data_IF_101612651826
#
_entry.id   IF_101612651826
#
_cell.length_a   1.000
_cell.length_b   1.000
_cell.length_c   1.000
_cell.angle_alpha   90.00
_cell.angle_beta   90.00
_cell.angle_gamma   90.00
#
_symmetry.space_group_name_H-M   'P 1'
#
loop_
_entity.id
_entity.type
_entity.pdbx_description
1 polymer ?
#
# COMPACT_ATOMS: atom_id res chain seq x y z
N UNK A 1 -5.43 28.27 13.61
CA UNK A 1 -5.31 27.48 14.54
C UNK A 1 -3.94 27.35 14.52
N UNK A 2 -3.47 28.01 16.09
CA UNK A 2 -2.03 27.87 16.96
C UNK A 2 -1.25 26.37 16.52
N UNK A 3 -0.54 26.41 16.07
CA UNK A 3 0.66 25.20 15.78
C UNK A 3 1.06 24.83 17.27
N UNK A 4 -0.06 24.09 17.67
CA UNK A 4 0.47 23.27 19.27
C UNK A 4 1.95 22.61 18.68
N UNK A 5 3.17 22.99 19.40
CA UNK A 5 4.31 22.61 18.97
C UNK A 5 4.22 20.99 19.25
N UNK A 6 4.95 20.30 18.18
CA UNK A 6 5.23 19.10 18.18
C UNK A 6 5.55 18.33 18.99
N UNK A 7 4.27 17.70 19.44
CA UNK A 7 5.04 16.46 20.51
C UNK A 7 5.86 15.28 20.14
N UNK A 8 6.87 15.27 20.41
CA UNK A 8 8.08 14.32 19.79
C UNK A 8 7.51 12.88 20.50
N UNK A 9 7.24 12.24 19.26
CA UNK A 9 6.54 11.22 19.41
C UNK A 9 7.19 10.03 19.89
N UNK A 10 7.51 9.18 21.12
CA UNK A 10 8.16 8.30 21.40
C UNK A 10 8.85 7.46 20.89
N UNK A 11 9.78 7.04 20.73
CA UNK A 11 10.69 5.97 19.48
C UNK A 11 9.65 4.69 19.44
N UNK A 12 9.36 3.64 18.26
CA UNK A 12 9.01 2.86 18.09
C UNK A 12 9.42 1.82 18.82
N UNK A 13 8.27 0.99 19.72
CA UNK A 13 8.15 0.00 20.44
C UNK A 13 8.95 -1.50 19.64
N UNK A 14 9.66 -2.09 19.74
CA UNK A 14 9.96 -3.33 19.12
C UNK A 14 10.17 -4.39 19.46
N UNK A 15 8.84 -5.92 19.68
CA UNK A 15 8.85 -6.49 20.20
C UNK A 15 9.04 -7.78 19.20
N UNK A 16 9.81 -9.04 19.80
CA UNK A 16 10.30 -10.06 19.18
C UNK A 16 8.85 -11.23 19.48
N UNK A 17 8.90 -11.82 18.00
CA UNK A 17 8.08 -12.92 17.62
C UNK A 17 7.95 -13.88 16.88
N UNK A 18 7.90 -15.13 17.13
CA UNK A 18 7.98 -16.36 16.58
C UNK A 18 9.57 -17.13 17.20
N UNK A 19 9.75 -16.96 18.00
CA UNK A 19 10.39 -17.04 19.12
C UNK A 19 11.96 -16.08 18.70
N UNK A 20 11.40 -14.89 18.47
CA UNK A 20 12.82 -13.59 18.11
C UNK A 20 12.97 -13.95 16.43
N UNK A 21 12.72 -14.75 15.55
CA UNK A 21 12.92 -14.55 14.45
C UNK A 21 11.95 -14.10 13.35
N UNK A 22 11.10 -13.31 14.08
CA UNK A 22 10.49 -11.68 13.46
C UNK A 22 10.23 -10.60 14.53
N UNK A 23 10.35 -9.43 14.42
CA UNK A 23 10.19 -8.66 15.35
C UNK A 23 8.76 -7.80 14.78
N UNK A 24 8.12 -7.39 15.56
CA UNK A 24 6.63 -6.55 15.44
C UNK A 24 7.41 -5.02 15.92
N UNK A 25 7.55 -4.43 15.25
CA UNK A 25 7.26 -2.52 15.48
C UNK A 25 6.29 -2.52 15.43
N UNK A 26 6.06 -0.92 16.48
CA UNK A 26 4.91 0.02 16.57
C UNK A 26 4.99 1.01 17.04
N UNK A 27 4.50 2.27 16.75
CA UNK A 27 4.21 3.54 16.65
C UNK A 27 3.15 4.28 17.07
N UNK A 28 3.05 5.28 18.03
CA UNK A 28 1.48 5.40 17.80
C UNK A 28 1.84 7.20 18.55
N UNK A 29 0.72 8.25 18.77
CA UNK A 29 0.84 9.48 18.66
C UNK A 29 -0.84 9.66 19.89
N UNK A 30 -0.53 10.87 20.45
CA UNK A 30 -2.07 11.17 21.15
C UNK A 30 -3.66 11.44 20.15
N UNK A 31 -2.37 11.45 19.02
CA UNK A 31 -3.96 11.57 18.21
C UNK A 31 -4.83 10.23 17.37
N UNK A 32 -3.85 9.19 18.20
CA UNK A 32 -4.27 7.80 17.59
C UNK A 32 -3.89 7.81 16.65
N UNK A 33 -2.82 8.00 15.52
CA UNK A 33 -2.27 8.18 14.29
C UNK A 33 -0.90 7.10 15.06
N UNK A 34 -1.08 6.30 14.15
CA UNK A 34 -0.21 5.32 13.99
C UNK A 34 0.72 4.44 12.88
N UNK A 35 1.90 3.78 13.58
CA UNK A 35 2.23 2.92 12.13
C UNK A 35 3.74 1.52 12.62
N UNK A 36 3.15 0.53 11.95
CA UNK A 36 3.09 -0.86 12.17
C UNK A 36 3.67 -1.80 10.92
N UNK A 37 4.75 -1.94 11.32
CA UNK A 37 5.85 -3.04 10.83
C UNK A 37 6.41 -4.04 11.31
N UNK A 38 6.52 -5.39 10.57
CA UNK A 38 7.32 -6.71 10.73
C UNK A 38 8.45 -6.47 9.46
N UNK A 39 9.38 -7.70 10.67
CA UNK A 39 10.66 -7.59 9.46
C UNK A 39 11.54 -8.58 10.58
N UNK A 40 12.40 -9.31 9.92
CA UNK A 40 13.43 -10.20 10.74
C UNK A 40 14.35 -9.27 11.78
N UNK A 41 15.13 -8.44 11.27
CA UNK A 41 15.80 -7.42 11.84
C UNK A 41 14.93 -6.60 12.56
N UNK A 42 15.13 -6.09 13.44
CA UNK A 42 14.46 -5.55 14.87
C UNK A 42 15.12 -4.26 14.66
N UNK A 43 16.02 -3.58 14.29
CA UNK A 43 15.84 -2.12 13.64
C UNK A 43 15.70 -1.92 12.45
N UNK A 44 15.36 -2.97 11.39
CA UNK A 44 14.35 -2.66 10.23
C UNK A 44 13.04 -2.42 10.47
N UNK A 45 12.43 -3.06 11.15
CA UNK A 45 11.05 -3.23 11.85
C UNK A 45 11.09 -1.58 12.71
N UNK A 46 11.38 -0.98 13.55
CA UNK A 46 11.45 0.02 14.16
C UNK A 46 11.56 0.85 12.89
N UNK A 47 12.32 1.15 12.29
CA UNK A 47 12.64 1.69 10.65
C UNK A 47 11.29 1.86 9.97
N UNK A 48 10.93 0.76 9.70
CA UNK A 48 9.74 0.96 9.13
C UNK A 48 8.04 1.19 9.54
N UNK A 49 7.98 1.06 10.98
CA UNK A 49 7.20 1.83 11.72
C UNK A 49 6.82 2.79 11.73
N UNK A 50 8.13 3.68 12.11
CA UNK A 50 8.55 5.14 11.93
C UNK A 50 8.14 5.67 10.53
N UNK A 51 8.80 4.97 9.59
CA UNK A 51 8.49 5.59 8.36
C UNK A 51 6.67 5.34 7.84
N UNK A 52 6.42 4.42 8.23
CA UNK A 52 4.82 4.68 8.10
C UNK A 52 3.77 5.18 8.82
N UNK A 53 4.54 5.56 10.07
CA UNK A 53 3.95 6.47 11.21
C UNK A 53 3.94 8.14 10.21
N UNK A 54 5.44 8.47 9.98
CA UNK A 54 5.47 9.50 9.37
C UNK A 54 4.37 9.68 7.88
N UNK A 55 4.01 8.67 7.38
CA UNK A 55 3.01 8.83 6.08
C UNK A 55 2.23 9.15 6.49
N UNK A 56 1.43 8.63 7.66
CA UNK A 56 0.32 8.86 8.10
C UNK A 56 0.11 9.90 8.84
N UNK A 57 0.93 10.90 9.33
CA UNK A 57 0.96 11.97 9.88
C UNK A 57 1.01 12.88 9.21
N UNK A 58 2.00 12.88 7.95
CA UNK A 58 1.94 14.39 6.71
C UNK A 58 0.57 13.91 5.78
N UNK A 59 0.41 12.77 5.61
CA UNK A 59 -1.04 12.28 5.04
C UNK A 59 -2.48 13.20 5.43
N UNK A 60 -2.48 13.19 6.57
CA UNK A 60 -3.49 13.80 8.05
C UNK A 60 -3.23 15.29 7.83
N UNK A 61 -2.49 15.37 8.05
CA UNK A 61 -2.21 17.18 8.06
C UNK A 61 -1.90 18.11 6.98
N UNK A 62 -1.98 17.39 5.58
CA UNK A 62 -2.07 17.80 4.30
C UNK A 62 -2.93 19.01 4.08
N UNK A 63 -4.17 18.10 4.31
CA UNK A 63 -5.66 19.33 3.69
C UNK A 63 -5.57 20.90 4.52
N UNK A 64 -4.81 20.55 5.86
CA UNK A 64 -4.70 22.31 6.34
C UNK A 64 -3.15 23.11 6.33
N UNK A 65 -2.41 22.51 4.91
CA UNK A 65 -1.14 22.64 4.55
C UNK A 65 -1.24 23.08 3.05
N UNK A 66 -1.70 22.55 2.51
CA UNK A 66 -1.35 22.03 1.07
C UNK A 66 -2.36 23.24 0.51
N UNK A 67 -2.20 24.12 -0.55
CA UNK A 67 -3.38 24.84 -0.99
C UNK A 67 -4.51 24.51 -1.82
N UNK A 68 -5.17 24.42 -1.62
CA UNK A 68 -6.62 24.42 -2.45
C UNK A 68 -6.81 24.82 -3.67
N UNK A 69 -7.18 24.08 -5.01
CA UNK A 69 -7.87 24.78 -6.11
C UNK A 69 -8.93 24.70 -6.40
N UNK A 70 -9.89 25.64 -6.70
CA UNK A 70 -10.82 25.64 -6.99
C UNK A 70 -11.32 25.28 -8.34
N UNK A 71 -10.37 25.62 -8.82
CA UNK A 71 -9.99 25.22 -10.98
C UNK A 71 -9.11 25.17 -11.11
N UNK A 72 -8.62 23.85 -11.45
CA UNK A 72 -7.03 23.83 -11.79
C UNK A 72 -6.77 24.84 -13.43
N UNK A 73 -7.59 25.10 -13.52
CA UNK A 73 -7.39 26.24 -14.63
C UNK A 73 -6.71 25.21 -16.52
N UNK A 74 -5.58 25.87 -16.63
CA UNK A 74 -5.14 25.04 -17.79
C UNK A 74 -4.53 23.95 -17.56
N UNK A 75 -3.96 23.79 -16.24
CA UNK A 75 -3.36 22.93 -15.71
C UNK A 75 -3.62 21.30 -16.04
N UNK A 76 -3.11 20.80 -17.19
CA UNK A 76 -3.12 19.10 -17.02
C UNK A 76 -3.47 18.40 -15.70
N UNK A 77 -4.54 17.61 -16.29
CA UNK A 77 -4.92 16.94 -15.02
C UNK A 77 -4.91 15.47 -15.02
N UNK A 78 -4.68 15.04 -13.87
CA UNK A 78 -4.76 13.36 -13.66
C UNK A 78 -5.79 13.17 -12.84
N UNK A 79 -6.93 12.35 -13.35
CA UNK A 79 -8.20 11.30 -12.91
C UNK A 79 -7.80 10.10 -12.73
N UNK A 80 -7.88 9.75 -11.47
CA UNK A 80 -8.27 8.27 -10.93
C UNK A 80 -9.51 7.68 -11.68
N UNK A 81 -8.95 6.21 -11.73
CA UNK A 81 -10.39 5.83 -12.28
C UNK A 81 -12.26 5.80 -12.06
N UNK A 82 -12.19 5.94 -10.30
CA UNK A 82 -13.35 6.35 -9.65
C UNK A 82 -13.92 7.84 -9.85
N UNK A 83 -13.08 8.82 -10.21
CA UNK A 83 -13.37 10.02 -10.97
C UNK A 83 -14.20 10.31 -11.91
N UNK A 84 -12.90 9.12 -13.10
CA UNK A 84 -14.09 9.35 -14.67
C UNK A 84 -14.99 9.01 -14.46
N UNK A 85 -15.59 7.80 -13.97
CA UNK A 85 -16.85 6.52 -13.71
C UNK A 85 -17.69 7.78 -12.94
N UNK A 86 -17.13 8.68 -12.11
CA UNK A 86 -18.32 9.56 -11.50
C UNK A 86 -18.48 10.44 -12.53
N UNK A 87 -18.02 11.17 -13.47
CA UNK A 87 -18.62 11.92 -14.78
C UNK A 87 -18.27 13.24 -14.54
N UNK A 88 -16.86 13.17 -13.64
CA UNK A 88 -15.79 14.11 -13.24
C UNK A 88 -17.18 15.55 -12.59
N UNK A 89 -17.52 15.37 -11.45
CA UNK A 89 -18.14 16.01 -10.78
C UNK A 89 -17.34 18.03 -10.16
N UNK A 90 -17.88 18.41 -9.95
CA UNK A 90 -16.77 19.75 -9.06
C UNK A 90 -15.96 19.42 -8.31
N UNK A 91 -15.03 19.34 -8.64
CA UNK A 91 -13.64 18.95 -7.00
C UNK A 91 -12.68 20.11 -6.70
N UNK A 92 -11.94 19.73 -6.13
CA UNK A 92 -10.75 20.45 -5.36
C UNK A 92 -9.72 20.21 -6.14
N UNK A 93 -8.80 20.78 -6.20
CA UNK A 93 -7.28 20.36 -6.56
C UNK A 93 -6.19 20.70 -6.21
N UNK A 94 -4.88 19.84 -6.31
CA UNK A 94 -3.85 19.89 -5.20
C UNK A 94 -2.92 19.78 -6.60
N UNK A 95 -1.60 21.15 -6.49
CA UNK A 95 -0.74 21.08 -7.37
C UNK A 95 0.06 20.01 -7.20
N UNK A 96 0.49 19.27 -8.20
CA UNK A 96 1.65 18.32 -8.40
C UNK A 96 2.63 18.52 -9.33
N UNK A 97 3.42 17.68 -9.51
CA UNK A 97 4.35 17.95 -10.42
C UNK A 97 4.70 16.28 -11.02
N UNK A 98 5.00 16.10 -12.14
CA UNK A 98 4.92 15.10 -13.34
C UNK A 98 6.29 14.90 -13.24
N UNK A 99 6.20 13.40 -13.01
CA UNK A 99 7.58 13.16 -12.09
C UNK A 99 8.55 12.65 -13.41
N UNK A 100 8.19 12.83 -14.75
CA UNK A 100 8.57 12.90 -15.85
C UNK A 100 9.51 14.20 -16.09
N UNK A 101 8.86 15.05 -16.31
CA UNK A 101 9.29 16.63 -16.71
C UNK A 101 9.05 17.85 -15.98
N UNK A 102 8.48 17.16 -14.49
CA UNK A 102 8.74 18.62 -13.69
C UNK A 102 7.69 19.40 -13.92
N UNK A 103 6.28 18.92 -14.94
CA UNK A 103 5.52 19.94 -15.27
C UNK A 103 4.26 20.07 -14.61
N UNK A 104 4.01 21.51 -13.89
CA UNK A 104 2.80 20.92 -12.77
C UNK A 104 1.72 20.77 -13.53
N UNK A 105 1.09 19.51 -12.44
CA UNK A 105 -0.08 18.88 -13.10
C UNK A 105 -1.19 19.10 -12.35
N UNK A 106 -2.43 19.27 -11.98
CA UNK A 106 -3.32 19.11 -11.15
C UNK A 106 -3.78 17.93 -10.66
N UNK A 107 -3.80 17.29 -9.44
CA UNK A 107 -4.60 16.18 -8.67
C UNK A 107 -6.03 16.12 -8.14
N UNK A 108 -6.86 15.60 -7.95
CA UNK A 108 -8.10 15.71 -7.33
C UNK A 108 -7.84 16.00 -5.45
N UNK A 109 -7.89 16.80 -4.83
CA UNK A 109 -7.67 17.13 -3.50
C UNK A 109 -8.17 15.85 -2.54
N UNK A 110 -9.17 15.36 -3.11
CA UNK A 110 -9.71 13.52 -2.63
C UNK A 110 -8.97 12.61 -2.93
N UNK A 111 -7.54 12.62 -3.74
CA UNK A 111 -6.79 11.69 -4.35
C UNK A 111 -5.36 12.09 -3.45
N UNK A 112 -5.49 12.43 -2.91
CA UNK A 112 -4.07 13.57 -1.88
C UNK A 112 -4.38 13.31 -0.30
N UNK A 113 -5.41 13.82 0.11
CA UNK A 113 -5.65 13.60 1.46
C UNK A 113 -6.62 12.83 1.94
N UNK A 114 -6.05 12.25 3.54
CA UNK A 114 -7.08 11.44 4.23
C UNK A 114 -7.51 12.03 5.01
N UNK A 115 -8.68 12.01 5.25
CA UNK A 115 -9.92 11.81 6.15
C UNK A 115 -10.48 13.50 6.29
N UNK A 116 -10.27 13.84 4.80
CA UNK A 116 -11.19 14.76 4.37
C UNK A 116 -12.10 14.88 4.26
N UNK A 117 -13.28 15.86 4.30
CA UNK A 117 -14.07 15.98 4.31
C UNK A 117 -14.54 17.12 2.73
N UNK A 118 -14.87 17.05 1.49
CA UNK A 118 -15.11 17.83 0.17
C UNK A 118 -16.50 18.83 0.82
N UNK A 119 -15.38 19.95 0.68
CA UNK A 119 -16.97 21.37 1.11
C UNK A 119 -18.24 20.91 -0.15
N UNK A 120 -19.09 21.14 -0.33
CA UNK A 120 -20.28 21.29 -1.18
C UNK A 120 -19.78 22.19 -2.07
N UNK A 121 -20.26 22.09 -3.45
CA UNK A 121 -21.01 20.56 -4.06
C UNK A 121 -20.23 19.73 -4.20
N UNK A 122 -19.11 19.24 -4.01
CA UNK A 122 -18.05 18.27 -4.16
C UNK A 122 -18.84 16.87 -3.29
N UNK A 123 -19.25 16.38 -4.02
CA UNK A 123 -19.50 14.90 -3.36
C UNK A 123 -18.31 14.31 -2.96
N UNK A 124 -18.01 13.06 -2.05
CA UNK A 124 -17.04 12.49 -2.25
C UNK A 124 -17.30 11.29 -3.01
N UNK A 125 -15.83 10.99 -4.09
CA UNK A 125 -16.43 9.93 -4.83
C UNK A 125 -15.48 8.71 -4.65
N UNK A 126 -14.55 8.45 -3.73
CA UNK A 126 -13.94 7.79 -3.65
C UNK A 126 -13.49 7.25 -1.98
N UNK A 127 -13.32 6.04 -1.76
CA UNK A 127 -12.65 6.12 -0.19
C UNK A 127 -11.00 6.62 -0.47
N UNK A 128 -10.74 7.31 0.66
CA UNK A 128 -9.67 7.83 0.63
C UNK A 128 -8.41 6.88 1.51
N UNK A 129 -7.49 6.78 0.62
CA UNK A 129 -6.74 5.66 0.99
C UNK A 129 -5.10 6.19 1.24
N UNK A 130 -3.86 5.59 2.23
CA UNK A 130 -2.79 6.22 1.93
C UNK A 130 -2.21 5.36 1.01
N UNK A 131 -2.69 4.55 0.24
CA UNK A 131 -1.73 4.40 -1.16
C UNK A 131 -1.16 5.06 -2.25
N UNK A 132 -0.35 4.82 -2.04
CA UNK A 132 0.26 5.38 -3.00
C UNK A 132 1.28 6.84 -2.49
N UNK A 133 1.33 6.74 -1.08
CA UNK A 133 1.98 7.49 0.11
C UNK A 133 3.31 6.79 0.30
N UNK A 134 4.93 7.38 0.12
CA UNK A 134 5.82 7.17 0.35
C UNK A 134 6.98 7.81 1.16
N UNK A 135 7.28 7.43 2.62
CA UNK A 135 8.20 7.98 3.31
C UNK A 135 9.51 7.89 2.71
N UNK A 136 10.75 8.37 3.00
CA UNK A 136 11.86 8.14 3.15
C UNK A 136 12.77 9.22 3.60
N UNK A 137 13.94 8.97 3.75
CA UNK A 137 15.32 9.84 4.73
C UNK A 137 15.48 10.79 3.08
N UNK A 138 15.60 10.56 2.17
CA UNK A 138 15.52 11.25 0.93
C UNK A 138 14.11 10.84 -0.35
N UNK A 139 14.29 12.04 -1.31
CA UNK A 139 13.01 12.13 -2.12
C UNK A 139 13.37 11.05 -3.06
N UNK A 140 14.14 10.62 -3.25
CA UNK A 140 14.03 9.30 -4.37
C UNK A 140 13.54 8.02 -3.76
N UNK A 141 14.43 7.89 -2.43
CA UNK A 141 13.63 6.42 -1.69
C UNK A 141 11.88 6.78 -1.52
N UNK A 142 11.60 8.13 -0.87
CA UNK A 142 9.91 8.32 -0.57
C UNK A 142 8.91 7.93 -2.07
N UNK A 143 9.54 8.41 -3.40
CA UNK A 143 9.01 8.82 -5.04
C UNK A 143 8.81 7.16 -5.32
N UNK A 144 9.94 6.65 -5.13
CA UNK A 144 10.24 5.05 -5.35
C UNK A 144 9.27 4.21 -4.42
N UNK A 145 8.90 4.24 -3.21
CA UNK A 145 8.26 3.44 -2.66
C UNK A 145 6.52 3.69 -3.17
N UNK A 146 6.32 4.94 -3.03
CA UNK A 146 5.08 5.17 -3.35
C UNK A 146 4.60 4.83 -4.94
N UNK A 147 5.22 5.24 -6.09
CA UNK A 147 4.78 4.50 -7.12
C UNK A 147 5.01 3.36 -7.21
N UNK A 148 5.89 2.41 -6.85
CA UNK A 148 6.02 0.52 -6.49
C UNK A 148 4.38 0.22 -5.55
N UNK A 149 3.93 1.07 -5.21
CA UNK A 149 2.75 1.06 -3.99
C UNK A 149 1.37 1.36 -5.03
N UNK A 150 1.57 2.29 -5.78
CA UNK A 150 0.23 2.41 -6.56
C UNK A 150 0.42 1.63 -7.94
N UNK A 151 1.21 1.00 -8.13
CA UNK A 151 1.56 0.03 -9.46
C UNK A 151 0.98 -1.52 -8.83
N UNK A 152 1.23 -1.59 -7.77
CA UNK A 152 1.14 -3.16 -6.97
C UNK A 152 -0.46 -3.26 -6.58
N UNK A 153 -1.34 -2.11 -6.38
CA UNK A 153 -2.86 -1.84 -5.68
C UNK A 153 -3.57 -1.56 -6.80
N UNK A 154 -3.20 -1.25 -8.25
CA UNK A 154 -3.63 -1.24 -9.17
C UNK A 154 -3.82 -2.62 -9.73
N UNK A 155 -2.82 -2.87 -9.76
CA UNK A 155 -2.10 -4.59 -10.70
C UNK A 155 -3.53 -5.52 -9.71
N UNK A 156 -3.09 -5.43 -8.36
CA UNK A 156 -4.01 -6.45 -8.09
C UNK A 156 -5.35 -6.41 -7.56
N UNK A 157 -5.96 -4.76 -7.91
CA UNK A 157 -7.32 -4.44 -7.96
C UNK A 157 -8.16 -4.59 -9.12
N UNK A 158 -7.35 -4.22 -10.05
CA UNK A 158 -8.11 -4.65 -11.37
C UNK A 158 -7.92 -6.08 -11.82
N UNK A 159 -6.43 -6.66 -10.86
CA UNK A 159 -6.77 -8.50 -11.42
C UNK A 159 -7.88 -8.92 -11.19
N UNK A 160 -8.01 -8.73 -9.89
CA UNK A 160 -9.29 -9.12 -8.94
C UNK A 160 -11.05 -8.62 -9.18
N UNK A 161 -10.83 -7.84 -9.46
CA UNK A 161 -11.93 -7.31 -10.08
C UNK A 161 -12.53 -7.47 -11.33
N UNK A 162 -11.29 -7.93 -12.87
CA UNK A 162 -11.82 -8.40 -13.90
C UNK A 162 -11.62 -9.84 -14.06
N UNK A 163 -10.71 -10.40 -12.94
CA UNK A 163 -10.10 -11.75 -13.06
C UNK A 163 -9.06 -12.01 -14.32
N UNK A 164 -8.68 -10.69 -15.15
CA UNK A 164 -7.65 -10.37 -15.67
C UNK A 164 -6.19 -10.92 -14.86
N UNK A 165 -5.81 -11.17 -14.29
CA UNK A 165 -4.70 -12.10 -13.49
C UNK A 165 -4.46 -13.57 -13.84
N UNK A 166 -2.43 -14.10 -14.05
CA UNK A 166 -1.90 -14.61 -13.49
C UNK A 166 -0.59 -14.50 -12.91
N UNK A 167 -0.87 -15.73 -12.33
CA UNK A 167 0.85 -16.32 -11.22
C UNK A 167 1.49 -17.23 -11.49
N UNK A 168 2.68 -17.42 -10.93
CA UNK A 168 3.53 -18.00 -11.10
C UNK A 168 3.71 -18.40 -9.63
N UNK A 169 3.96 -19.52 -9.32
CA UNK A 169 4.27 -19.88 -8.19
C UNK A 169 5.39 -20.21 -7.41
N UNK A 170 5.59 -19.45 -6.19
CA UNK A 170 6.99 -19.27 -5.98
C UNK A 170 7.63 -20.10 -3.94
N UNK A 171 6.32 -21.69 -3.82
CA UNK A 171 6.42 -21.77 -2.58
C UNK A 171 7.71 -22.86 -2.38
N UNK A 172 8.30 -22.88 -4.03
CA UNK A 172 9.24 -23.43 -3.69
C UNK A 172 11.14 -23.15 -3.61
N UNK A 173 10.55 -21.76 -3.27
CA UNK A 173 11.62 -20.73 -3.25
C UNK A 173 11.87 -20.18 -1.84
N UNK A 174 10.82 -20.31 -0.85
CA UNK A 174 10.32 -19.88 0.32
C UNK A 174 11.26 -19.81 1.19
N UNK A 175 12.03 -21.50 1.13
CA UNK A 175 13.50 -22.12 2.19
C UNK A 175 15.08 -21.04 1.93
N UNK A 176 14.96 -20.43 0.52
CA UNK A 176 16.08 -19.57 -0.17
C UNK A 176 15.74 -18.48 0.04
N UNK A 177 14.42 -17.71 0.49
CA UNK A 177 14.45 -16.42 0.60
C UNK A 177 14.16 -16.05 2.04
N UNK A 178 13.44 -17.33 3.12
CA UNK A 178 12.52 -16.48 4.46
C UNK A 178 13.48 -17.30 5.68
N UNK A 179 13.63 -16.78 6.75
CA UNK A 179 14.72 -17.10 7.59
C UNK A 179 14.02 -18.48 8.04
N UNK A 180 14.89 -19.42 8.29
CA UNK A 180 13.62 -20.30 8.69
C UNK A 180 13.48 -20.81 10.15
N UNK A 181 13.90 -19.70 10.67
CA UNK A 181 12.66 -19.38 12.25
C UNK A 181 11.46 -19.27 12.18
N UNK A 182 11.35 -18.39 11.18
CA UNK A 182 10.15 -17.76 10.68
C UNK A 182 8.82 -19.27 10.11
N UNK A 183 9.77 -19.68 8.83
CA UNK A 183 8.82 -20.76 8.70
C UNK A 183 8.88 -22.35 9.55
N UNK A 184 9.40 -22.44 10.44
CA UNK A 184 9.58 -23.27 11.63
C UNK A 184 8.33 -22.67 12.53
N UNK A 185 8.19 -21.46 13.28
CA UNK A 185 7.10 -20.90 13.69
C UNK A 185 5.87 -20.81 13.25
N UNK A 186 5.73 -20.37 11.68
CA UNK A 186 4.19 -20.90 10.36
C UNK A 186 4.11 -22.25 11.17
N UNK A 187 4.95 -22.98 10.69
CA UNK A 187 4.16 -24.42 11.04
C UNK A 187 3.57 -25.21 12.39
N UNK A 188 4.39 -24.44 13.20
CA UNK A 188 4.39 -24.64 14.72
C UNK A 188 3.21 -24.15 15.54
N UNK A 189 2.80 -22.98 14.69
CA UNK A 189 1.36 -21.96 14.58
C UNK A 189 0.30 -22.83 13.80
N UNK A 190 0.78 -24.22 13.18
CA UNK A 190 -0.60 -24.43 11.74
C UNK A 190 -0.98 -23.42 10.79
N UNK A 191 0.03 -22.58 10.53
CA UNK A 191 -0.19 -21.62 9.46
C UNK A 191 0.37 -22.60 8.20
N UNK A 192 -0.31 -22.20 7.09
CA UNK A 192 0.13 -22.34 5.91
C UNK A 192 0.48 -20.68 5.19
N UNK A 193 1.41 -20.69 4.57
CA UNK A 193 2.32 -19.57 3.64
C UNK A 193 1.96 -20.21 2.07
N UNK A 194 1.42 -19.50 0.90
CA UNK A 194 1.13 -19.55 0.08
C UNK A 194 2.03 -18.28 -0.56
N UNK A 195 2.69 -18.89 -1.61
CA UNK A 195 3.28 -17.17 -1.89
C UNK A 195 3.32 -17.19 -3.76
N UNK A 196 2.69 -15.80 -4.30
CA UNK A 196 2.44 -16.22 -5.67
C UNK A 196 3.29 -14.80 -5.80
N UNK A 197 3.62 -14.66 -7.71
CA UNK A 197 4.13 -13.56 -8.17
C UNK A 197 3.00 -13.63 -9.62
N UNK A 198 2.93 -12.29 -9.20
CA UNK A 198 2.17 -11.63 -10.89
C UNK A 198 3.07 -11.96 -11.92
N UNK A 199 2.11 -12.49 -13.18
CA UNK A 199 2.77 -12.94 -14.59
C UNK A 199 2.98 -11.49 -15.00
N UNK A 200 4.01 -10.53 -14.90
CA UNK A 200 4.28 -9.37 -15.57
C UNK A 200 6.13 -9.16 -15.48
N UNK A 201 6.49 -8.27 -16.84
CA UNK A 201 7.68 -8.04 -16.82
C UNK A 201 8.52 -7.34 -15.98
N UNK A 202 7.95 -6.36 -15.18
CA UNK A 202 8.42 -5.24 -14.17
C UNK A 202 7.35 -4.62 -13.80
N UNK A 203 6.76 -4.15 -12.25
CA UNK A 203 7.66 -4.80 -11.16
C UNK A 203 7.38 -6.00 -10.53
N UNK A 204 8.28 -6.76 -10.11
CA UNK A 204 7.94 -8.05 -9.09
C UNK A 204 6.63 -7.50 -8.33
N UNK A 205 5.40 -8.36 -8.69
CA UNK A 205 4.39 -8.05 -7.57
C UNK A 205 4.39 -9.17 -6.77
N UNK A 206 4.44 -9.93 -5.62
CA UNK A 206 4.14 -10.52 -5.19
C UNK A 206 3.08 -10.35 -3.69
N UNK A 207 2.69 -11.68 -3.78
CA UNK A 207 1.50 -12.04 -3.01
C UNK A 207 1.80 -12.77 -2.43
N UNK A 208 2.18 -12.65 -0.36
CA UNK A 208 1.88 -13.69 0.13
C UNK A 208 0.71 -14.00 1.02
N UNK A 209 0.04 -15.14 1.03
CA UNK A 209 -1.09 -15.35 1.60
C UNK A 209 -1.09 -16.16 3.49
N UNK A 210 -0.94 -15.94 4.42
CA UNK A 210 -0.87 -16.69 5.32
C UNK A 210 -2.57 -17.19 5.46
N UNK A 211 -2.78 -18.76 6.45
CA UNK A 211 -3.86 -19.44 6.07
C UNK A 211 -3.68 -20.40 7.05
N UNK A 212 -4.91 -20.94 7.94
CA UNK A 212 -5.27 -22.45 8.59
C UNK A 212 -5.95 -22.88 7.32
N UNK A 213 -6.05 -24.46 7.93
CA UNK A 213 -6.70 -25.37 7.21
C UNK A 213 -7.98 -24.86 6.55
N UNK A 214 -8.02 -25.04 4.80
CA UNK A 214 -8.79 -24.59 4.37
C UNK A 214 -9.24 -23.43 4.21
N UNK A 215 -8.43 -22.29 4.45
CA UNK A 215 -8.26 -20.78 3.82
C UNK A 215 -8.43 -20.17 5.40
N UNK A 216 -8.67 -20.67 6.40
CA UNK A 216 -9.96 -19.79 7.50
C UNK A 216 -8.46 -19.01 8.11
N UNK A 217 -8.83 -17.98 9.13
CA UNK A 217 -7.64 -17.00 8.71
C UNK A 217 -6.98 -16.70 7.95
N UNK A 218 -7.36 -16.03 6.77
CA UNK A 218 -6.74 -15.67 5.58
C UNK A 218 -6.18 -13.93 5.91
N UNK A 219 -4.71 -14.17 5.74
CA UNK A 219 -3.99 -12.62 5.94
C UNK A 219 -3.61 -12.79 4.56
N UNK A 220 -2.94 -11.73 4.41
CA UNK A 220 -2.44 -11.28 3.22
C UNK A 220 -1.43 -9.83 3.38
N UNK A 221 -0.54 -10.01 2.17
CA UNK A 221 0.45 -8.91 2.65
C UNK A 221 1.20 -8.89 0.82
N UNK A 222 1.28 -7.83 0.32
CA UNK A 222 1.69 -7.76 -1.34
C UNK A 222 3.00 -6.98 -1.35
N UNK A 223 3.80 -7.05 -2.21
CA UNK A 223 4.92 -5.60 -2.39
C UNK A 223 5.18 -5.74 -3.71
N UNK A 224 5.54 -4.80 -4.55
CA UNK A 224 6.34 -4.30 -5.51
C UNK A 224 7.75 -4.22 -5.53
N UNK A 225 8.45 -4.98 -6.02
CA UNK A 225 10.19 -4.45 -5.92
C UNK A 225 10.85 -4.97 -7.17
N UNK A 226 12.26 -4.17 -7.31
CA UNK A 226 12.83 -5.02 -8.35
C UNK A 226 13.22 -6.25 -8.67
N UNK A 227 13.49 -6.80 -7.18
CA UNK A 227 14.07 -7.94 -6.61
C UNK A 227 12.93 -9.12 -5.95
N UNK A 228 12.84 -9.91 -7.10
CA UNK A 228 11.61 -11.02 -6.07
C UNK A 228 12.08 -11.34 -5.09
N UNK A 229 13.41 -11.84 -4.28
CA UNK A 229 13.22 -12.36 -2.50
C UNK A 229 13.12 -11.13 -2.16
N UNK A 230 13.14 -9.99 -2.39
CA UNK A 230 13.00 -8.91 -1.77
C UNK A 230 11.24 -8.42 -1.32
N UNK A 231 10.53 -8.22 -2.66
CA UNK A 231 8.89 -8.88 -2.51
C UNK A 231 8.61 -9.74 -1.69
N UNK A 232 9.08 -11.19 -1.95
CA UNK A 232 9.15 -12.06 -0.92
C UNK A 232 8.95 -12.09 0.10
N UNK A 233 9.77 -11.36 0.74
CA UNK A 233 10.17 -11.33 2.47
C UNK A 233 9.61 -10.47 2.85
N UNK A 234 8.93 -8.82 1.81
CA UNK A 234 8.37 -7.64 2.13
C UNK A 234 6.77 -8.10 2.48
N UNK A 235 6.22 -9.06 1.35
CA UNK A 235 4.76 -9.23 1.57
C UNK A 235 4.46 -10.52 2.68
N UNK A 236 5.69 -11.33 2.41
CA UNK A 236 5.49 -12.04 4.23
C UNK A 236 5.31 -11.47 5.35
N UNK A 237 6.12 -10.32 5.31
CA UNK A 237 6.11 -9.64 6.64
C UNK A 237 5.18 -9.00 6.82
N UNK A 238 4.14 -7.75 5.63
CA UNK A 238 3.04 -7.65 6.13
C UNK A 238 1.93 -8.73 5.90
N UNK A 239 2.11 -9.38 5.65
CA UNK A 239 1.25 -10.70 5.96
C UNK A 239 0.89 -10.75 7.37
N UNK A 240 2.29 -11.16 7.84
CA UNK A 240 2.44 -11.31 9.36
C UNK A 240 1.51 -9.64 9.97
N UNK A 241 2.32 -8.47 9.90
CA UNK A 241 1.62 -7.70 10.62
C UNK A 241 -0.04 -7.48 10.33
N UNK A 242 -0.62 -7.39 9.21
CA UNK A 242 -2.04 -7.89 9.53
C UNK A 242 -2.45 -8.47 9.89
N UNK A 243 -1.74 -9.85 10.42
CA UNK A 243 -3.39 -11.22 10.92
C UNK A 243 -2.83 -10.60 12.65
N UNK A 244 -1.29 -9.55 13.07
CA UNK A 244 -1.29 -9.37 14.58
C UNK A 244 -2.26 -8.34 14.51
N UNK A 245 -2.29 -7.49 14.01
CA UNK A 245 -3.53 -6.08 13.60
C UNK A 245 -5.08 -6.73 13.58
N UNK A 246 -5.18 -7.88 13.29
CA UNK A 246 -6.65 -8.22 13.46
C UNK A 246 -7.38 -8.41 14.55
N UNK A 247 -5.96 -9.23 15.34
CA UNK A 247 -6.10 -9.31 16.89
C UNK A 247 -6.03 -8.03 17.73
N UNK A 248 -5.68 -7.08 17.51
CA UNK A 248 -5.37 -5.81 18.34
C UNK A 248 -6.93 -5.30 18.24
N UNK A 249 -7.14 -4.26 19.53
CA UNK A 249 -8.18 -3.42 19.46
C UNK A 249 -7.75 -2.11 18.92
N UNK A 250 -8.42 -1.59 17.51
CA UNK A 250 -8.45 -0.54 16.80
C UNK A 250 -8.58 0.92 17.64
N UNK A 251 -7.95 1.86 17.74
CA UNK A 251 -7.99 2.98 18.60
C UNK A 251 -8.41 4.50 18.10
N UNK A 252 -8.73 3.94 16.12
CA UNK A 252 -9.79 4.78 15.69
C UNK A 252 -10.60 4.35 14.76
N UNK A 253 -11.21 5.03 14.31
CA UNK A 253 -12.31 4.57 13.02
C UNK A 253 -12.24 4.47 11.78
N UNK A 254 -10.94 4.98 11.34
CA UNK A 254 -9.63 4.41 10.29
C UNK A 254 -9.64 2.80 10.40
N UNK A 255 -8.63 2.54 11.64
CA UNK A 255 -8.30 1.30 12.26
C UNK A 255 -9.49 0.24 12.06
N UNK A 256 -10.75 0.45 12.57
CA UNK A 256 -11.91 -0.08 12.39
C UNK A 256 -12.42 -0.77 11.26
N UNK A 257 -12.45 0.46 10.48
CA UNK A 257 -12.54 -0.06 9.40
C UNK A 257 -11.55 -1.38 8.47
N UNK A 258 -10.47 -0.73 8.67
CA UNK A 258 -9.27 -1.75 7.80
C UNK A 258 -9.00 -3.10 8.63
N UNK A 259 -9.35 -3.05 9.81
CA UNK A 259 -9.84 -4.52 10.56
C UNK A 259 -10.97 -5.04 9.81
N UNK A 260 -11.82 -4.67 9.81
CA UNK A 260 -13.15 -5.19 9.34
C UNK A 260 -13.07 -5.66 8.24
N UNK A 261 -12.57 -4.88 7.23
CA UNK A 261 -11.91 -5.14 6.14
C UNK A 261 -11.10 -6.46 5.86
N UNK A 262 -10.06 -6.85 6.87
CA UNK A 262 -9.20 -7.78 6.69
C UNK A 262 -10.18 -8.71 7.73
N UNK A 263 -11.30 -8.62 8.39
CA UNK A 263 -12.24 -9.94 8.93
C UNK A 263 -13.00 -10.62 7.64
N UNK A 264 -13.71 -9.55 6.85
CA UNK A 264 -14.11 -9.71 5.56
C UNK A 264 -12.99 -10.87 4.36
N UNK A 265 -12.05 -10.29 4.57
CA UNK A 265 -10.96 -10.81 3.45
C UNK A 265 -10.66 -12.36 4.40
N UNK A 266 -10.64 -12.15 5.32
CA UNK A 266 -9.95 -13.35 6.73
C UNK A 266 -11.39 -14.50 6.35
N UNK A 267 -13.08 -13.97 6.57
CA UNK A 267 -13.71 -15.33 6.18
C UNK A 267 -13.99 -15.48 4.43
N UNK A 268 -13.38 -14.65 3.66
CA UNK A 268 -13.87 -14.98 2.18
C UNK A 268 -12.15 -15.70 1.95
N UNK A 269 -11.58 -16.35 2.83
CA UNK A 269 -10.30 -17.00 3.00
C UNK A 269 -10.38 -18.00 1.69
N UNK A 270 -11.03 -19.06 1.83
CA UNK A 270 -11.49 -20.00 0.38
C UNK A 270 -11.64 -19.48 -0.53
N UNK A 271 -12.26 -19.08 -0.88
CA UNK A 271 -12.43 -17.56 -2.18
C UNK A 271 -11.29 -17.50 -2.99
N UNK A 272 -10.57 -16.81 -1.84
CA UNK A 272 -9.55 -16.03 -2.35
C UNK A 272 -8.12 -17.32 -2.76
N UNK A 273 -7.91 -18.25 -1.86
CA UNK A 273 -7.55 -19.30 -2.22
C UNK A 273 -7.51 -19.86 -3.43
N UNK A 274 -8.83 -20.57 -4.03
CA UNK A 274 -9.87 -20.47 -5.02
C UNK A 274 -9.42 -19.88 -6.12
N UNK A 275 -9.18 -18.57 -5.96
CA UNK A 275 -9.42 -17.47 -6.91
C UNK A 275 -7.70 -17.65 -7.13
N UNK A 276 -6.77 -17.66 -6.45
CA UNK A 276 -5.18 -17.23 -6.71
C UNK A 276 -4.64 -18.66 -7.43
N UNK A 277 -5.30 -20.23 -6.65
CA UNK A 277 -4.83 -21.60 -7.54
C UNK A 277 -5.00 -21.71 -9.14
N UNK A 278 -6.56 -21.42 -9.19
CA UNK A 278 -7.32 -21.14 -10.69
C UNK A 278 -6.07 -20.30 -11.50
N UNK A 279 -5.48 -19.93 -11.04
CA UNK A 279 -4.76 -18.27 -12.30
C UNK A 279 -3.15 -18.94 -12.25
N UNK A 280 -2.47 -19.72 -11.37
CA UNK A 280 -0.95 -20.28 -11.15
C UNK A 280 -0.92 -20.73 -12.64
N UNK A 281 0.05 -19.79 -13.64
CA UNK A 281 -0.10 -20.33 -14.89
C UNK A 281 1.70 -21.18 -15.15
N UNK A 282 2.41 -21.32 -14.01
CA UNK A 282 3.89 -22.25 -13.84
C UNK A 282 4.22 -21.75 -12.19
N UNK A 283 5.67 -22.58 -12.46
CA UNK A 283 6.64 -22.44 -11.36
C UNK A 283 7.83 -20.64 -11.70
N UNK A 284 7.72 -19.84 -10.66
CA UNK A 284 8.57 -18.88 -11.10
C UNK A 284 9.94 -18.81 -10.94
N UNK A 285 10.54 -18.06 -10.96
CA UNK A 285 11.74 -18.17 -10.41
C UNK A 285 12.11 -16.50 -9.61
N UNK A 286 13.61 -16.65 -8.91
CA UNK A 286 13.80 -15.44 -8.26
C UNK A 286 14.51 -14.87 -9.61
N UNK A 287 13.68 -13.20 -9.55
CA UNK A 287 14.04 -12.19 -10.45
C UNK A 287 14.99 -11.37 -9.49
N UNK A 288 16.24 -10.54 -10.71
CA UNK A 288 16.99 -9.38 -10.12
C UNK A 288 17.02 -8.78 -11.15
N UNK A 289 16.36 -7.45 -11.12
CA UNK A 289 16.32 -6.17 -11.80
C UNK A 289 16.89 -4.93 -11.09
N UNK A 290 17.64 -4.52 -11.82
CA UNK A 290 18.32 -2.97 -10.50
C UNK A 290 17.03 -2.21 -10.90
N UNK A 291 16.83 -1.75 -9.79
CA UNK A 291 15.92 -0.97 -9.08
C UNK A 291 16.20 1.05 -9.82
N UNK A 292 16.31 0.80 -11.19
CA UNK A 292 16.57 1.78 -12.18
C UNK A 292 14.99 2.77 -12.10
N UNK A 293 15.26 3.81 -11.65
CA UNK A 293 13.59 4.61 -11.87
C UNK A 293 13.34 4.88 -13.08
N UNK A 294 13.49 4.94 -14.47
CA UNK A 294 13.25 5.07 -15.56
C UNK A 294 12.44 3.96 -16.11
N UNK A 295 12.99 2.92 -15.98
CA UNK A 295 12.25 1.04 -15.95
C UNK A 295 11.45 1.20 -14.76
N UNK A 296 10.86 1.82 -13.99
CA UNK A 296 9.84 2.11 -13.06
C UNK A 296 9.09 2.87 -13.46
N UNK A 297 9.63 4.36 -14.10
CA UNK A 297 8.32 5.02 -14.65
C UNK A 297 7.86 4.67 -16.25
N UNK A 298 8.64 3.91 -17.09
CA UNK A 298 8.07 2.94 -17.83
C UNK A 298 7.42 2.39 -18.04
N UNK A 299 7.21 1.78 -16.84
CA UNK A 299 6.12 0.31 -16.56
C UNK A 299 4.81 1.23 -16.04
N UNK A 300 5.11 1.93 -15.41
CA UNK A 300 4.12 3.10 -14.76
C UNK A 300 3.42 3.84 -16.57
N UNK A 301 3.93 4.55 -17.12
CA UNK A 301 3.71 5.00 -18.50
C UNK A 301 2.42 3.71 -19.16
N UNK A 302 3.66 2.29 -19.35
CA UNK A 302 2.48 1.79 -20.19
C UNK A 302 1.11 1.24 -18.95
N UNK A 303 1.20 0.84 -18.33
CA UNK A 303 -0.07 0.91 -17.09
C UNK A 303 -0.99 2.26 -17.42
N UNK A 304 -1.03 3.09 -17.50
CA UNK A 304 -1.21 4.40 -16.58
C UNK A 304 -1.77 5.40 -18.22
N UNK A 305 -1.30 4.90 -19.56
CA UNK A 305 -0.91 6.08 -20.72
C UNK A 305 -0.57 7.23 -20.03
N UNK A 306 -0.23 7.82 -19.23
CA UNK A 306 0.06 9.01 -19.05
C UNK A 306 1.23 8.71 -17.84
N UNK A 307 1.90 9.71 -17.72
CA UNK A 307 2.96 10.28 -16.38
C UNK A 307 2.46 10.39 -14.91
N UNK A 308 3.03 9.66 -14.18
CA UNK A 308 2.41 9.33 -12.36
C UNK A 308 3.01 10.74 -12.38
N UNK A 309 1.69 11.50 -11.25
CA UNK A 309 2.17 12.70 -10.66
C UNK A 309 2.57 12.44 -8.89
N UNK A 310 3.53 13.48 -8.39
CA UNK A 310 3.69 13.70 -7.24
C UNK A 310 3.53 14.63 -6.72
N UNK A 311 3.23 14.27 -5.63
CA UNK A 311 2.78 15.73 -4.47
C UNK A 311 3.35 15.60 -3.42
N UNK A 312 4.18 16.57 -3.19
CA UNK A 312 5.00 16.69 -1.61
C UNK A 312 3.95 16.90 -0.77
N UNK A 313 4.04 16.09 0.21
CA UNK A 313 3.37 16.39 1.78
C UNK A 313 4.27 17.12 2.86
N UNK A 314 3.51 17.65 3.87
CA UNK A 314 4.45 17.80 4.89
C UNK A 314 5.53 17.19 5.56
N UNK A 315 6.84 17.55 5.37
CA UNK A 315 7.68 16.51 5.82
C UNK A 315 7.46 16.86 7.35
N UNK A 316 8.25 15.66 8.04
CA UNK A 316 7.98 14.89 9.83
C UNK A 316 9.52 14.30 10.25
N UNK A 317 10.16 14.72 11.31
CA UNK A 317 11.43 13.65 11.91
C UNK A 317 12.35 13.51 11.06
N UNK A 318 12.69 14.43 9.57
CA UNK A 318 13.83 14.01 9.04
C UNK A 318 13.31 13.63 7.50
N UNK A 319 12.24 12.83 7.77
CA UNK A 319 11.92 12.37 5.96
C UNK A 319 10.77 13.25 5.69
N UNK A 320 10.89 12.43 4.29
CA UNK A 320 10.54 13.39 3.04
C UNK A 320 9.51 12.77 2.41
N UNK A 321 7.75 12.81 2.72
CA UNK A 321 7.10 12.47 2.41
C UNK A 321 6.35 12.54 1.20
N UNK A 322 5.71 11.81 -0.23
CA UNK A 322 5.58 12.35 -1.17
C UNK A 322 4.14 10.80 -1.38
N UNK A 323 3.06 11.93 -2.03
CA UNK A 323 2.21 11.23 -2.56
C UNK A 323 1.87 11.21 -4.10
N UNK A 324 1.76 9.45 -4.91
CA UNK A 324 2.27 9.61 -6.57
C UNK A 324 0.84 9.61 -6.44
N UNK A 325 -0.07 9.86 -7.53
CA UNK A 325 -1.44 9.58 -8.22
C UNK A 325 -1.18 9.64 -9.51
N UNK A 326 -1.85 7.74 -10.36
CA UNK A 326 -1.47 7.97 -11.46
C UNK A 326 -3.10 7.89 -12.45
N UNK A 327 -2.78 8.73 -12.84
CA UNK A 327 -4.32 8.43 -13.95
C UNK A 327 -4.98 6.86 -14.32
N UNK A 328 -6.02 7.12 -14.50
CA UNK A 328 -6.67 5.75 -14.24
C UNK A 328 -6.60 4.56 -13.61
N UNK A 329 -6.00 4.92 -12.12
CA UNK A 329 -5.60 3.71 -11.34
C UNK A 329 -7.03 4.02 -10.77
N UNK A 330 -6.82 2.74 -10.72
CA UNK A 330 -7.58 1.18 -9.08
C UNK A 330 -7.74 1.83 -7.81
N UNK A 331 -6.83 2.27 -7.29
CA UNK A 331 -6.39 2.10 -6.56
C UNK A 331 -7.34 2.84 -4.96
N UNK A 332 -8.00 3.95 -5.80
CA UNK A 332 -9.20 4.30 -5.01
C UNK A 332 -10.39 3.76 -5.62
N UNK A 333 -11.04 2.95 -4.24
CA UNK A 333 -12.36 1.97 -4.23
C UNK A 333 -13.43 3.50 -4.47
N UNK A 334 -14.23 3.25 -5.70
CA UNK A 334 -16.10 3.87 -5.43
C UNK A 334 -16.22 3.61 -4.01
N UNK A 335 -17.30 4.80 -3.27
CA UNK A 335 -18.07 4.10 -2.24
C UNK A 335 -18.87 3.36 -2.73
N UNK A 336 -19.69 2.52 -3.57
CA UNK A 336 -20.28 1.50 -3.36
C UNK A 336 -19.58 0.16 -3.84
N UNK A 337 -19.64 -0.37 -2.79
CA UNK A 337 -18.92 -1.72 -2.40
C UNK A 337 -19.62 -2.70 -4.21
N UNK A 338 -18.79 -3.08 -4.70
CA UNK A 338 -18.72 -3.91 -5.73
C UNK A 338 -19.05 -4.69 -5.44
N UNK A 339 -19.92 -5.52 -6.41
CA UNK A 339 -20.55 -7.41 -6.33
C UNK A 339 -19.61 -8.80 -6.07
N UNK A 340 -17.91 -8.20 -6.37
CA UNK A 340 -16.77 -9.22 -6.44
C UNK A 340 -16.41 -9.60 -5.53
N UNK A 341 -14.99 -10.13 -5.78
CA UNK A 341 -14.78 -10.73 -4.02
C UNK A 341 -13.59 -9.37 -4.03
N UNK A 342 -13.88 -8.78 -3.20
CA UNK A 342 -12.63 -7.94 -2.57
C UNK A 342 -11.52 -8.10 -3.14
N UNK A 343 -10.46 -7.31 -3.45
CA UNK A 343 -9.11 -7.31 -3.39
C UNK A 343 -8.64 -7.67 -1.97
N UNK A 344 -7.87 -8.57 -1.63
CA UNK A 344 -7.04 -8.80 0.15
C UNK A 344 -6.48 -7.96 0.55
N UNK A 345 -6.01 -6.92 -0.50
CA UNK A 345 -4.96 -5.84 -0.44
C UNK A 345 -5.13 -4.64 -0.78
N UNK A 346 -6.33 -4.29 -1.16
CA UNK A 346 -6.94 -2.83 -1.59
C UNK A 346 -7.26 -2.42 0.04
#
# INVERSE_FOLDING_TARGET
MSHRGAVRAAGPTVRPLINGAVHVAWMSDENGISGGACDDDPGRAARRALGEYVQHVSHVSAAGVLPLLADPGALPRVEPAALLDAGSPPCHWVAGTGMRDGAETAVPAQAVFLGWDPPPPEERWCVQTSAGTGAGTDRRHARTAALLEVIERHVLARGWRTGDISFEDLDHLRELVLPAGLLAGLRDHEVVLRVVRVTRPYPDIVLALLHRAGGAALTCGAAARGDTADAVRHAVYEAVAARLALGARPSSALQSRDRDRGHAVAAAGAAHLDFVERRIAGRGALRRAPADPAALLDAADALFGRQPVEVLLPSTDDHVVHRVVCHGSEVFEPLTPASHLPCPVV
#
